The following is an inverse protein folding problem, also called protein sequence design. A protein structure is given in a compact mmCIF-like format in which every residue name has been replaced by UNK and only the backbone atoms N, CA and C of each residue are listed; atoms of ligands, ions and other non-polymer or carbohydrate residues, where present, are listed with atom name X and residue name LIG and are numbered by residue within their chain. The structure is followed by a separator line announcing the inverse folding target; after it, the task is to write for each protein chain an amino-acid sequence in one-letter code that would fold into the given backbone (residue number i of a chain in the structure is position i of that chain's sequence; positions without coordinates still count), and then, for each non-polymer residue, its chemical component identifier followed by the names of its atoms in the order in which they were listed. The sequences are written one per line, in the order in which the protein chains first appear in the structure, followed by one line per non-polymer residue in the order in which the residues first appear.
data_IF_691806283725
#
_entry.id   IF_691806283725
#
_cell.length_a   1.000
_cell.length_b   1.000
_cell.length_c   1.000
_cell.angle_alpha   90.00
_cell.angle_beta   90.00
_cell.angle_gamma   90.00
#
_symmetry.space_group_name_H-M   'P 1'
#
loop_
_entity.id
_entity.type
_entity.pdbx_description
1 polymer ?
#
# COMPACT_ATOMS: atom_id res chain seq x y z
N UNK A 1 -11.13 14.19 7.95
CA UNK A 1 -10.03 13.22 7.59
C UNK A 1 -10.82 11.79 7.38
N UNK A 2 -9.85 10.85 5.91
CA UNK A 2 -10.53 9.30 6.30
C UNK A 2 -10.04 8.81 6.82
N UNK A 3 -10.84 7.64 8.08
CA UNK A 3 -10.13 7.39 9.45
C UNK A 3 -9.45 6.06 8.41
N UNK A 4 -10.25 5.32 7.35
CA UNK A 4 -9.62 3.94 7.36
C UNK A 4 -7.76 4.38 6.45
N UNK A 5 -8.34 5.35 5.85
CA UNK A 5 -6.90 5.80 5.53
C UNK A 5 -5.79 5.92 6.36
N UNK A 6 -6.01 6.74 7.26
CA UNK A 6 -4.73 6.67 8.31
C UNK A 6 -4.54 5.43 9.05
N UNK A 7 -5.53 4.73 9.51
CA UNK A 7 -5.38 3.42 10.50
C UNK A 7 -4.51 2.82 9.58
N UNK A 8 -4.98 2.12 7.88
CA UNK A 8 -4.55 1.32 7.62
C UNK A 8 -3.02 1.88 7.64
N UNK A 9 -2.78 2.62 6.97
CA UNK A 9 -1.52 3.15 6.97
C UNK A 9 -0.44 3.18 8.48
N UNK A 10 -0.78 3.45 9.35
CA UNK A 10 -0.74 3.48 10.58
C UNK A 10 -0.05 2.18 10.90
N UNK A 11 -1.09 1.12 10.92
CA UNK A 11 -0.86 -0.52 11.26
C UNK A 11 0.38 -0.88 9.93
N UNK A 12 0.03 -0.57 8.99
CA UNK A 12 1.26 -1.07 7.55
C UNK A 12 2.54 -0.72 8.61
N UNK A 13 2.96 0.61 8.75
CA UNK A 13 4.37 1.00 9.52
C UNK A 13 5.05 0.14 10.27
N UNK A 14 3.30 0.62 11.81
CA UNK A 14 3.74 -0.19 12.76
C UNK A 14 4.30 -2.22 12.36
N UNK A 15 3.98 -2.76 11.84
CA UNK A 15 4.18 -4.35 11.38
C UNK A 15 5.15 -4.29 10.39
N UNK A 16 6.11 -3.26 9.69
CA UNK A 16 7.35 -3.35 8.77
C UNK A 16 7.06 -3.83 7.54
N UNK A 17 5.83 -3.30 6.90
CA UNK A 17 5.63 -3.72 5.89
C UNK A 17 6.15 -2.91 4.55
N UNK A 18 6.49 -3.36 3.79
CA UNK A 18 7.21 -2.64 2.74
C UNK A 18 6.76 -1.52 2.19
N UNK A 19 8.04 -0.21 2.13
CA UNK A 19 7.59 1.14 1.77
C UNK A 19 6.95 1.04 0.41
N UNK A 20 7.50 0.63 -0.41
CA UNK A 20 6.29 0.71 -1.64
C UNK A 20 4.96 -0.16 -1.82
N UNK A 21 5.20 -0.87 -0.90
CA UNK A 21 3.45 -1.98 -0.68
C UNK A 21 2.90 -0.71 -0.18
N UNK A 22 2.91 -0.08 0.58
CA UNK A 22 2.40 1.14 1.57
C UNK A 22 2.30 2.77 0.60
N UNK A 23 3.03 2.34 -0.22
CA UNK A 23 3.02 3.98 -0.97
C UNK A 23 2.30 3.49 -2.41
N UNK A 24 2.04 2.37 -2.83
CA UNK A 24 1.15 1.08 -3.94
C UNK A 24 -0.52 2.11 -3.22
N UNK A 25 -0.56 0.98 -1.88
CA UNK A 25 -1.83 1.37 -1.44
C UNK A 25 -2.23 2.70 -1.51
N UNK A 26 -1.57 3.67 -0.55
CA UNK A 26 -2.02 4.86 -0.62
C UNK A 26 -2.20 5.36 -1.94
N UNK A 27 -1.37 5.21 -3.02
CA UNK A 27 -1.87 6.04 -4.61
C UNK A 27 -3.41 4.98 -5.04
N UNK A 28 -3.13 3.86 -4.70
CA UNK A 28 -4.25 3.39 -5.21
C UNK A 28 -5.56 3.68 -4.43
N UNK A 29 -6.64 3.67 -3.55
CA UNK A 29 -6.40 4.16 -2.33
C UNK A 29 -7.33 5.84 -2.53
N UNK A 30 -6.26 6.62 -2.47
CA UNK A 30 -6.60 7.79 -3.13
C UNK A 30 -6.99 8.48 -5.02
N UNK A 31 -6.93 7.15 -5.25
CA UNK A 31 -7.30 7.09 -6.88
C UNK A 31 -6.25 7.85 -8.08
N UNK A 32 -5.44 7.79 -7.47
CA UNK A 32 -4.57 8.64 -8.08
C UNK A 32 -3.59 7.60 -9.23
N UNK A 33 -3.28 8.45 -10.46
CA UNK A 33 -2.29 7.61 -11.43
C UNK A 33 -1.40 6.66 -10.83
N UNK A 34 -0.99 5.35 -11.60
CA UNK A 34 0.05 4.82 -11.42
C UNK A 34 1.23 5.77 -11.56
N UNK A 35 2.60 5.26 -10.76
CA UNK A 35 3.89 5.92 -11.07
C UNK A 35 4.17 5.27 -12.75
N UNK A 36 5.81 6.04 -12.77
CA UNK A 36 6.15 5.72 -14.09
C UNK A 36 6.49 4.07 -14.46
N UNK A 37 5.82 3.43 -15.30
CA UNK A 37 6.68 2.41 -15.68
C UNK A 37 8.06 1.50 -15.13
N UNK A 38 8.78 2.24 -15.13
CA UNK A 38 10.35 2.21 -14.52
C UNK A 38 10.59 1.95 -13.25
N UNK A 39 9.39 2.77 -12.62
CA UNK A 39 9.30 2.88 -10.95
C UNK A 39 8.51 1.83 -10.80
N UNK A 40 7.69 1.14 -11.00
CA UNK A 40 6.90 0.15 -10.33
C UNK A 40 7.70 -0.78 -10.06
N UNK A 41 7.53 -1.46 -8.70
CA UNK A 41 7.63 -3.17 -8.33
C UNK A 41 7.09 -3.37 -7.93
N UNK A 42 7.07 -4.98 -7.91
CA UNK A 42 5.71 -5.95 -7.53
C UNK A 42 5.19 -5.72 -6.17
N UNK A 43 5.80 -4.59 -5.15
CA UNK A 43 5.22 -4.35 -4.16
C UNK A 43 4.24 -3.46 -4.41
N UNK A 44 4.84 -2.46 -5.17
CA UNK A 44 4.03 -1.25 -5.17
C UNK A 44 2.23 -2.00 -6.31
N UNK A 45 2.99 -2.32 -7.06
CA UNK A 45 1.27 -2.54 -8.01
C UNK A 45 0.55 -3.80 -7.28
N UNK A 46 1.26 -4.39 -6.02
CA UNK A 46 0.52 -5.17 -5.39
C UNK A 46 -0.98 -4.28 -4.23
N UNK A 47 -0.10 -3.15 -3.59
CA UNK A 47 -0.05 -2.48 -3.48
C UNK A 47 -1.51 -1.57 -3.89
N UNK A 48 -1.18 -1.08 -4.59
CA UNK A 48 -2.03 -0.09 -5.68
C UNK A 48 -3.54 -1.09 -5.75
N UNK A 49 -3.29 -2.22 -6.33
CA UNK A 49 -4.30 -3.56 -6.83
C UNK A 49 -5.19 -3.13 -5.08
N UNK A 50 -4.70 -3.12 -4.12
CA UNK A 50 -5.82 -3.69 -2.68
C UNK A 50 -5.80 -2.15 -2.21
N UNK A 51 -5.41 -1.29 -2.60
CA UNK A 51 -6.03 0.13 -2.21
C UNK A 51 -6.81 0.81 -3.06
N UNK A 52 -6.83 0.55 -3.97
CA UNK A 52 -8.24 0.29 -5.28
C UNK A 52 -9.30 -0.10 -5.02
N UNK A 53 -8.93 -1.70 -4.21
CA UNK A 53 -9.99 -2.38 -3.86
C UNK A 53 -10.51 -1.64 -2.23
N UNK A 54 -9.94 -1.05 -1.77
CA UNK A 54 -10.32 -0.68 -0.51
C UNK A 54 -10.10 -1.81 0.67
N UNK A 55 -9.28 -2.59 0.78
CA UNK A 55 -8.43 -4.05 1.38
C UNK A 55 -7.67 -3.34 2.08
N UNK A 56 -7.67 -3.56 3.29
CA UNK A 56 -6.87 -3.32 4.50
C UNK A 56 -6.28 -5.00 5.13
N UNK A 57 -6.26 -5.88 4.64
CA UNK A 57 -5.08 -7.22 4.76
C UNK A 57 -4.08 -7.55 4.29
N UNK A 58 -4.20 -6.96 2.33
CA UNK A 58 -3.39 -8.08 1.61
C UNK A 58 -1.90 -7.65 2.11
N UNK A 59 -1.54 -6.44 3.15
CA UNK A 59 -0.14 -6.49 3.15
C UNK A 59 0.69 -7.12 4.00
N UNK A 60 -0.07 -8.49 4.52
CA UNK A 60 0.50 -9.65 5.09
C UNK A 60 1.77 -9.94 4.54
N UNK A 61 2.04 -10.64 2.91
CA UNK A 61 2.74 -11.06 2.38
C UNK A 61 3.73 -10.02 1.88
N UNK A 62 3.92 -8.78 2.62
CA UNK A 62 5.00 -8.17 2.36
C UNK A 62 5.67 -7.51 3.66
N UNK A 63 5.16 -7.45 4.89
CA UNK A 63 5.67 -7.72 5.85
C UNK A 63 7.30 -8.04 5.65
N UNK A 64 8.34 -7.26 5.69
CA UNK A 64 9.77 -7.79 5.94
C UNK A 64 10.09 -8.24 7.14
N UNK A 65 10.85 -9.46 6.48
CA UNK A 65 10.79 -10.85 7.45
C UNK A 65 12.22 -9.70 8.17
N UNK A 66 12.38 -9.51 9.63
CA UNK A 66 13.79 -9.12 10.53
C UNK A 66 14.85 -10.25 10.30
#
# INVERSE_FOLDING_TARGET
MNQTYYQTIDTMEKKGVDVEYINGWACGYLHNPKREEQRLTDAYNAGFDDGSAGKTDGYASWVKKK
#
